data_IF_178746816068
#
_entry.id   IF_178746816068
#
_cell.length_a   1.000
_cell.length_b   1.000
_cell.length_c   1.000
_cell.angle_alpha   90.00
_cell.angle_beta   90.00
_cell.angle_gamma   90.00
#
_symmetry.space_group_name_H-M   'P 1'
#
loop_
_entity.id
_entity.type
_entity.pdbx_description
1 polymer ?
#
# COMPACT_ATOMS: atom_id res chain seq x y z
N UNK A 1 15.04 -31.89 -22.48
CA UNK A 1 16.18 -30.91 -21.86
C UNK A 1 15.60 -29.93 -23.06
N UNK A 2 15.85 -28.47 -21.56
CA UNK A 2 15.20 -27.44 -22.67
C UNK A 2 16.55 -26.94 -23.12
N UNK A 3 16.36 -26.39 -24.79
CA UNK A 3 17.57 -26.24 -25.28
C UNK A 3 17.60 -24.14 -24.88
N UNK A 4 18.66 -23.92 -24.23
CA UNK A 4 19.72 -22.22 -24.27
C UNK A 4 20.01 -21.94 -25.18
N UNK A 5 20.17 -22.46 -26.48
CA UNK A 5 20.95 -21.39 -27.31
C UNK A 5 20.53 -20.45 -27.80
N UNK A 6 18.65 -20.06 -27.80
CA UNK A 6 18.47 -18.50 -27.56
C UNK A 6 18.75 -17.52 -26.62
N UNK A 7 19.74 -18.22 -25.22
CA UNK A 7 20.16 -17.28 -24.35
C UNK A 7 21.61 -16.90 -24.30
N UNK A 8 22.36 -17.52 -25.19
CA UNK A 8 23.75 -17.75 -25.57
C UNK A 8 24.25 -16.62 -25.87
N UNK A 9 25.23 -15.58 -24.91
CA UNK A 9 26.13 -14.17 -24.81
C UNK A 9 24.81 -13.54 -24.03
N UNK A 10 23.59 -13.97 -23.86
CA UNK A 10 23.19 -12.33 -22.49
C UNK A 10 23.66 -12.88 -20.61
N UNK A 11 23.46 -12.26 -19.84
CA UNK A 11 23.49 -12.21 -18.80
C UNK A 11 22.37 -13.32 -18.24
N UNK A 12 21.91 -13.88 -18.86
CA UNK A 12 20.85 -14.81 -18.04
C UNK A 12 21.36 -16.14 -17.97
N UNK A 13 20.92 -16.20 -16.48
CA UNK A 13 21.27 -17.72 -16.01
C UNK A 13 20.66 -18.98 -16.73
N UNK A 14 21.73 -19.72 -17.21
CA UNK A 14 21.05 -21.08 -17.95
C UNK A 14 20.45 -22.16 -17.25
N UNK A 15 21.50 -22.07 -15.77
CA UNK A 15 21.04 -22.63 -14.54
C UNK A 15 20.34 -22.08 -13.31
N UNK A 16 19.02 -22.13 -13.44
CA UNK A 16 17.98 -21.76 -12.18
C UNK A 16 17.89 -23.01 -11.27
N UNK A 17 18.32 -23.11 -10.08
CA UNK A 17 17.88 -24.33 -9.49
C UNK A 17 16.51 -24.13 -8.89
N UNK A 18 15.25 -25.05 -9.67
CA UNK A 18 13.93 -25.23 -9.29
C UNK A 18 13.91 -25.48 -7.56
N UNK A 19 13.63 -25.19 -7.23
CA UNK A 19 12.74 -25.54 -5.67
C UNK A 19 12.73 -27.16 -5.66
N UNK A 20 12.90 -28.21 -4.98
CA UNK A 20 12.82 -29.71 -5.19
C UNK A 20 11.33 -30.00 -3.90
N UNK A 21 10.61 -28.53 -4.04
CA UNK A 21 9.56 -28.92 -2.93
C UNK A 21 8.95 -27.62 -3.56
N UNK A 22 7.10 -27.64 -3.50
CA UNK A 22 6.53 -26.59 -3.28
C UNK A 22 6.36 -26.00 -2.14
N UNK A 23 6.52 -24.30 -2.34
CA UNK A 23 6.31 -24.06 -0.72
C UNK A 23 4.86 -23.98 -0.69
N UNK A 24 4.24 -23.84 -1.31
CA UNK A 24 2.27 -24.26 -0.95
C UNK A 24 1.84 -25.28 -1.34
N UNK A 25 0.92 -26.14 -0.75
CA UNK A 25 0.54 -27.22 -0.60
C UNK A 25 -1.13 -27.22 -2.12
N UNK A 26 -1.21 -28.01 -2.76
CA UNK A 26 -2.32 -27.66 -4.21
C UNK A 26 -3.32 -26.91 -4.10
N UNK A 27 -4.06 -26.81 -2.66
CA UNK A 27 -5.32 -25.90 -2.67
C UNK A 27 -5.18 -25.21 -2.32
N UNK A 28 -4.16 -24.41 -1.17
CA UNK A 28 -3.07 -23.04 -1.06
C UNK A 28 -2.89 -22.31 -2.66
N UNK A 29 -2.25 -23.02 -3.27
CA UNK A 29 -1.89 -22.67 -4.73
C UNK A 29 -3.03 -22.55 -5.42
N UNK A 30 -4.25 -22.86 -5.73
CA UNK A 30 -5.06 -22.90 -6.12
C UNK A 30 -6.33 -21.31 -5.80
N UNK A 31 -5.74 -21.39 -4.63
CA UNK A 31 -6.89 -20.47 -3.91
C UNK A 31 -5.83 -19.17 -4.42
N UNK A 32 -4.59 -18.88 -4.02
CA UNK A 32 -4.08 -17.62 -4.55
C UNK A 32 -4.41 -17.08 -6.09
N UNK A 33 -4.56 -18.26 -6.92
CA UNK A 33 -5.30 -17.91 -8.49
C UNK A 33 -6.26 -17.15 -8.57
N UNK A 34 -7.30 -17.17 -7.15
CA UNK A 34 -8.31 -17.04 -7.49
C UNK A 34 -8.30 -15.32 -6.61
N UNK A 35 -7.09 -14.90 -5.96
CA UNK A 35 -7.03 -13.73 -5.58
C UNK A 35 -7.16 -12.59 -6.71
N UNK A 36 -7.92 -12.04 -7.04
CA UNK A 36 -8.67 -10.72 -8.12
C UNK A 36 -8.07 -9.75 -6.98
N UNK A 37 -6.84 -9.24 -6.87
CA UNK A 37 -6.08 -8.03 -6.99
C UNK A 37 -7.04 -6.81 -7.54
N UNK A 38 -7.54 -5.85 -6.21
CA UNK A 38 -8.62 -4.68 -6.66
C UNK A 38 -7.98 -3.85 -7.06
N UNK A 39 -8.28 -3.30 -8.41
CA UNK A 39 -7.72 -1.77 -9.36
C UNK A 39 -8.95 -0.80 -8.67
N UNK A 40 -8.32 0.01 -8.72
CA UNK A 40 -8.65 1.64 -8.65
C UNK A 40 -9.56 2.20 -9.89
N UNK A 41 -9.75 3.43 -9.75
CA UNK A 41 -9.97 4.07 -10.72
C UNK A 41 -9.15 4.36 -12.09
N UNK A 42 -7.69 4.34 -11.69
CA UNK A 42 -6.62 4.48 -12.53
C UNK A 42 -6.96 3.33 -13.96
N UNK A 43 -7.33 2.20 -12.85
CA UNK A 43 -6.92 0.73 -13.48
C UNK A 43 -5.94 -0.23 -12.78
N UNK A 44 -4.81 0.61 -11.89
CA UNK A 44 -4.01 -0.25 -11.35
C UNK A 44 -4.23 -0.81 -10.19
N UNK A 45 -3.29 -1.24 -9.49
CA UNK A 45 -3.96 -2.37 -8.34
C UNK A 45 -3.67 -1.12 -7.31
N UNK A 46 -4.63 -1.39 -6.41
CA UNK A 46 -5.47 -0.52 -5.66
C UNK A 46 -4.21 0.37 -4.53
N UNK A 47 -3.00 -0.02 -4.32
CA UNK A 47 -2.09 0.10 -3.49
C UNK A 47 -0.86 0.50 -4.17
N UNK A 48 -0.88 0.70 -5.54
CA UNK A 48 -0.26 1.13 -6.23
C UNK A 48 -0.01 2.80 -6.03
N UNK A 49 1.13 3.35 -5.59
CA UNK A 49 1.98 4.93 -5.46
C UNK A 49 2.20 5.17 -6.85
N UNK A 50 2.35 4.74 -7.87
CA UNK A 50 2.73 4.94 -9.43
C UNK A 50 1.96 4.55 -9.99
N UNK A 51 1.48 5.68 -10.88
CA UNK A 51 1.24 5.33 -12.24
C UNK A 51 1.60 6.41 -13.50
N UNK A 52 2.06 5.43 -14.68
CA UNK A 52 2.69 6.44 -15.35
C UNK A 52 3.65 7.30 -15.73
N UNK A 53 4.33 7.34 -14.37
CA UNK A 53 5.20 8.03 -13.93
C UNK A 53 4.88 9.23 -13.04
N UNK A 54 3.36 9.01 -12.77
CA UNK A 54 3.38 10.13 -11.79
C UNK A 54 3.06 9.48 -10.35
N UNK A 55 3.74 9.50 -9.50
CA UNK A 55 4.05 9.13 -7.91
C UNK A 55 2.91 9.94 -7.26
N UNK A 56 1.99 9.15 -6.55
CA UNK A 56 0.83 9.78 -5.47
C UNK A 56 1.32 9.53 -4.06
N UNK A 57 0.74 10.87 -3.21
CA UNK A 57 1.26 10.72 -1.94
C UNK A 57 0.53 9.96 -1.53
N UNK A 58 1.09 9.06 -0.13
CA UNK A 58 0.41 7.95 0.35
C UNK A 58 -0.61 8.29 1.51
N UNK A 59 -1.81 7.86 1.83
CA UNK A 59 -2.43 8.70 3.03
C UNK A 59 -1.83 7.80 3.85
N UNK A 60 -1.96 8.66 5.10
CA UNK A 60 -1.00 8.40 6.73
C UNK A 60 -2.40 7.72 7.35
N UNK A 61 -3.70 7.65 6.48
CA UNK A 61 -4.61 6.96 7.81
C UNK A 61 -4.58 5.36 7.03
N UNK A 62 -4.59 4.83 5.70
CA UNK A 62 -5.16 3.59 5.02
C UNK A 62 -3.68 3.33 4.67
N UNK A 63 -3.02 4.09 4.30
CA UNK A 63 -1.71 3.67 3.25
C UNK A 63 -1.27 3.75 1.90
N UNK A 64 -2.71 3.99 1.51
CA UNK A 64 -2.99 3.60 0.00
C UNK A 64 -2.85 5.33 -0.84
N UNK A 65 -2.59 4.75 -2.18
CA UNK A 65 -2.64 6.38 -2.66
C UNK A 65 -3.51 7.57 -2.80
N UNK A 66 -3.30 8.67 -2.14
CA UNK A 66 -4.66 9.63 -2.19
C UNK A 66 -4.71 10.17 -3.54
N UNK A 67 -6.28 9.47 -4.20
CA UNK A 67 -6.75 10.10 -5.19
C UNK A 67 -7.43 10.95 -5.45
N UNK A 68 -8.04 11.71 -3.99
CA UNK A 68 -9.17 12.50 -4.16
C UNK A 68 -8.45 13.33 -3.59
N UNK A 69 -8.69 14.11 -2.64
CA UNK A 69 -8.88 15.71 -1.91
C UNK A 69 -7.40 15.37 -0.73
N UNK A 70 -6.21 15.57 -1.53
CA UNK A 70 -5.45 15.77 -0.48
C UNK A 70 -5.20 16.78 0.58
N UNK A 71 -4.78 16.47 1.90
CA UNK A 71 -5.12 17.14 3.26
C UNK A 71 -3.23 17.18 3.51
N UNK A 72 -2.31 17.93 3.67
CA UNK A 72 -1.41 18.38 4.25
C UNK A 72 -1.37 18.59 5.77
N UNK A 73 -1.05 17.35 6.65
CA UNK A 73 -1.02 16.50 7.90
C UNK A 73 0.18 18.12 8.61
N UNK A 74 0.84 17.83 7.68
CA UNK A 74 2.32 18.72 8.23
C UNK A 74 3.69 17.75 7.94
N UNK A 75 4.81 18.07 7.64
CA UNK A 75 6.14 17.63 7.54
C UNK A 75 6.06 16.12 6.32
N UNK A 76 5.39 16.60 5.16
CA UNK A 76 5.42 15.71 4.06
C UNK A 76 4.20 14.64 4.05
N UNK A 77 3.66 14.51 5.65
CA UNK A 77 2.57 13.49 5.67
C UNK A 77 0.78 14.58 5.36
N UNK A 78 0.88 13.45 4.06
CA UNK A 78 -0.67 13.45 3.43
C UNK A 78 -1.89 12.40 4.06
N UNK A 79 -3.18 13.07 3.99
CA UNK A 79 -4.26 12.28 4.28
C UNK A 79 -5.34 12.88 3.67
N UNK A 80 -6.22 11.35 2.72
CA UNK A 80 -7.68 11.80 1.94
C UNK A 80 -8.15 12.93 2.96
N UNK A 81 -8.72 13.62 2.71
CA UNK A 81 -9.70 14.78 3.34
C UNK A 81 -11.25 13.74 4.05
N UNK A 82 -11.36 12.84 3.20
CA UNK A 82 -12.22 12.03 4.05
C UNK A 82 -11.76 10.80 4.54
N UNK A 83 -10.63 9.86 4.14
CA UNK A 83 -10.34 8.92 5.19
C UNK A 83 -9.82 9.74 6.85
N UNK A 84 -9.76 11.13 6.76
CA UNK A 84 -9.04 12.05 7.76
C UNK A 84 -10.38 12.38 8.39
N UNK A 85 -11.81 12.75 7.41
CA UNK A 85 -12.50 13.17 8.37
C UNK A 85 -13.34 11.67 9.29
N UNK A 86 -13.34 10.86 8.66
CA UNK A 86 -13.98 9.04 9.09
C UNK A 86 -13.07 9.27 10.51
N UNK A 87 -11.75 9.07 10.47
CA UNK A 87 -10.67 8.90 11.97
C UNK A 87 -11.08 10.14 12.55
N UNK A 88 -11.23 11.62 12.53
CA UNK A 88 -11.15 12.49 13.53
C UNK A 88 -12.94 11.72 14.26
N UNK A 89 -13.85 11.70 13.21
CA UNK A 89 -14.67 10.89 13.80
C UNK A 89 -15.19 9.43 14.74
N UNK A 90 -14.22 8.66 14.34
CA UNK A 90 -13.86 7.93 15.38
C UNK A 90 -13.06 8.28 16.21
N UNK A 91 -12.19 8.57 16.38
CA UNK A 91 -11.22 9.19 17.73
C UNK A 91 -12.90 10.41 18.49
N UNK A 92 -13.31 10.70 17.90
CA UNK A 92 -14.19 11.48 18.98
C UNK A 92 -15.06 11.01 19.42
N UNK A 93 -16.27 9.62 18.46
CA UNK A 93 -17.02 8.82 19.13
C UNK A 93 -16.89 7.85 20.09
N UNK A 94 -15.72 6.72 19.87
CA UNK A 94 -15.31 5.80 20.88
C UNK A 94 -14.13 6.44 20.93
N UNK A 95 -13.00 6.90 22.04
CA UNK A 95 -11.75 6.92 22.10
C UNK A 95 -11.61 5.89 22.76
N UNK A 96 -10.53 5.03 22.10
CA UNK A 96 -9.78 4.20 22.58
C UNK A 96 -8.40 4.27 22.70
N UNK A 97 -7.54 3.65 23.77
CA UNK A 97 -6.38 3.41 23.84
C UNK A 97 -5.88 3.95 22.73
N UNK A 98 -5.61 2.64 21.87
CA UNK A 98 -5.09 2.43 20.79
C UNK A 98 -5.40 3.62 19.68
N UNK A 99 -6.70 4.41 19.29
CA UNK A 99 -6.73 5.58 18.81
C UNK A 99 -6.25 6.54 19.21
N UNK A 100 -5.99 6.99 20.29
CA UNK A 100 -5.26 7.45 20.83
C UNK A 100 -3.66 7.59 21.07
N UNK A 101 -2.98 6.37 21.11
CA UNK A 101 -2.12 6.11 20.45
C UNK A 101 -1.48 6.23 18.89
N UNK A 102 -2.28 5.79 18.38
CA UNK A 102 -2.35 6.16 16.42
C UNK A 102 -2.17 7.70 16.58
N UNK A 103 -3.10 8.64 17.22
CA UNK A 103 -3.08 9.98 17.33
C UNK A 103 -1.82 11.00 17.36
N UNK A 104 -1.31 10.29 18.54
CA UNK A 104 0.11 10.43 19.24
C UNK A 104 1.12 10.05 18.26
N UNK A 105 1.17 9.57 17.47
CA UNK A 105 2.16 8.83 16.27
C UNK A 105 1.72 9.97 15.64
N UNK A 106 0.72 9.86 14.27
CA UNK A 106 0.66 10.90 13.71
C UNK A 106 1.00 12.53 13.96
N UNK A 107 0.65 12.34 15.02
CA UNK A 107 1.28 13.91 15.11
C UNK A 107 2.79 14.43 15.43
N UNK A 108 3.41 13.39 16.14
CA UNK A 108 5.03 13.02 16.12
C UNK A 108 5.74 13.15 14.83
N UNK A 109 4.84 12.28 13.72
CA UNK A 109 5.43 12.37 12.12
C UNK A 109 5.29 13.41 11.62
N UNK A 110 4.10 14.13 11.84
CA UNK A 110 3.62 15.35 11.07
C UNK A 110 4.29 16.73 11.76
N UNK A 111 4.72 16.14 12.97
CA UNK A 111 5.17 17.35 13.85
C UNK A 111 4.47 18.90 13.40
N UNK A 112 3.10 18.53 13.69
CA UNK A 112 1.81 19.17 13.78
C UNK A 112 0.96 18.36 14.60
N UNK A 113 0.22 19.14 15.42
CA UNK A 113 -0.56 18.64 16.24
C UNK A 113 -2.10 18.39 14.96
N UNK A 114 -2.44 16.87 15.05
CA UNK A 114 -4.21 17.27 14.54
C UNK A 114 -5.07 17.84 15.09
N UNK A 115 -5.07 19.06 14.73
CA UNK A 115 -5.60 20.03 15.44
C UNK A 115 -6.74 19.83 14.63
N UNK A 116 -7.75 19.91 15.54
CA UNK A 116 -9.54 19.74 15.44
C UNK A 116 -9.80 20.95 14.57
N UNK A 117 -9.13 21.66 13.42
CA UNK A 117 -9.33 22.65 12.47
C UNK A 117 -9.92 22.72 11.25
N UNK A 118 -11.34 22.31 11.40
CA UNK A 118 -12.04 22.41 10.53
C UNK A 118 -12.88 23.88 10.97
#
# INVERSE_FOLDING_TARGET
MVDFAPFEGTEIPTEVTIPEKTFLDGPEHEEIKEWNLITDRRGCFEANLEHNGEEKPMDIITGYPILNSIVDVGNNVYADKEELNRYMIALRKNPTDQLQDVSNFISKLAKSSLGLQL
#
